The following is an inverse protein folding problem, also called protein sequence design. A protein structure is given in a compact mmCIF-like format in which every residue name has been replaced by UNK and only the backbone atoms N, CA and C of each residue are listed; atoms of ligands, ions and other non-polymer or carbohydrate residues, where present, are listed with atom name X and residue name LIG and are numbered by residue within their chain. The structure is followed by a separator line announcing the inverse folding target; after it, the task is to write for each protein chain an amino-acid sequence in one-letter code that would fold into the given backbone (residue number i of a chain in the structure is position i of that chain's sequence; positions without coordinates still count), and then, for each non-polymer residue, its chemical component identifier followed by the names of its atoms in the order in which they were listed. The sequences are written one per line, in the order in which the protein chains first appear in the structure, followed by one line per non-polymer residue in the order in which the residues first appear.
data_IF_280519902834
#
_entry.id   IF_280519902834
#
_cell.length_a   1.000
_cell.length_b   1.000
_cell.length_c   1.000
_cell.angle_alpha   90.00
_cell.angle_beta   90.00
_cell.angle_gamma   90.00
#
_symmetry.space_group_name_H-M   'P 1'
#
loop_
_entity.id
_entity.type
_entity.pdbx_description
1 polymer ?
#
# COMPACT_ATOMS: atom_id res chain seq x y z
N UNK A 1 -25.72 8.70 -18.47
CA UNK A 1 -24.82 8.54 -19.10
C UNK A 1 -23.77 8.42 -18.07
N UNK A 2 -23.29 7.27 -18.15
CA UNK A 2 -22.81 6.11 -18.47
C UNK A 2 -23.37 5.32 -17.62
N UNK A 3 -24.31 4.04 -18.17
CA UNK A 3 -24.47 2.60 -17.73
C UNK A 3 -22.91 2.00 -16.69
N UNK A 4 -22.96 1.92 -15.73
CA UNK A 4 -22.01 1.13 -14.95
C UNK A 4 -22.83 -0.19 -15.31
N UNK A 5 -21.88 -1.26 -15.93
CA UNK A 5 -22.00 -2.24 -16.72
C UNK A 5 -21.60 -3.34 -15.57
N UNK A 6 -22.59 -3.71 -14.91
CA UNK A 6 -22.72 -5.29 -14.01
C UNK A 6 -22.33 -6.30 -15.19
N UNK A 7 -20.56 -6.43 -15.17
CA UNK A 7 -20.41 -7.79 -15.69
C UNK A 7 -20.03 -8.63 -14.35
N UNK A 8 -20.95 -9.62 -14.08
CA UNK A 8 -20.32 -10.84 -12.96
C UNK A 8 -19.10 -10.92 -13.59
N UNK A 9 -17.96 -11.24 -12.32
CA UNK A 9 -16.94 -11.07 -12.16
C UNK A 9 -16.85 -12.17 -12.62
N UNK A 10 -15.93 -12.84 -13.65
CA UNK A 10 -15.69 -14.15 -14.27
C UNK A 10 -14.58 -14.82 -13.17
N UNK A 11 -15.31 -16.39 -13.26
CA UNK A 11 -13.81 -16.60 -12.09
C UNK A 11 -12.49 -16.77 -12.10
N UNK A 12 -12.00 -16.29 -13.51
CA UNK A 12 -10.90 -16.04 -14.19
C UNK A 12 -10.45 -14.87 -13.53
N UNK A 13 -11.27 -13.72 -13.29
CA UNK A 13 -10.96 -12.73 -12.75
C UNK A 13 -10.70 -12.39 -11.21
N UNK A 14 -11.58 -13.46 -10.09
CA UNK A 14 -10.96 -13.80 -9.18
C UNK A 14 -10.13 -14.48 -8.52
N UNK A 15 -10.03 -15.33 -9.79
CA UNK A 15 -8.57 -16.08 -9.43
C UNK A 15 -7.06 -15.24 -10.03
N UNK A 16 -7.27 -14.09 -11.12
CA UNK A 16 -5.98 -13.02 -10.72
C UNK A 16 -5.92 -12.53 -9.37
N UNK A 17 -7.07 -12.51 -9.10
CA UNK A 17 -6.70 -10.98 -8.01
C UNK A 17 -6.25 -11.87 -6.80
N UNK A 18 -6.39 -13.35 -6.60
CA UNK A 18 -6.27 -14.41 -5.15
C UNK A 18 -4.86 -14.52 -5.84
N UNK A 19 -4.73 -15.03 -6.77
CA UNK A 19 -3.34 -15.96 -6.79
C UNK A 19 -2.34 -15.07 -6.96
N UNK A 20 -2.94 -13.87 -7.99
CA UNK A 20 -1.74 -12.51 -8.62
C UNK A 20 -1.90 -11.78 -8.14
N UNK A 21 -2.82 -11.27 -7.15
CA UNK A 21 -2.63 -9.89 -6.65
C UNK A 21 -3.03 -8.74 -7.73
N UNK A 22 -3.61 -9.18 -9.12
CA UNK A 22 -3.91 -8.05 -10.39
C UNK A 22 -5.11 -8.16 -10.63
N UNK A 23 -5.48 -6.61 -10.30
CA UNK A 23 -6.58 -6.41 -10.49
C UNK A 23 -7.01 -5.74 -11.86
N UNK A 24 -6.05 -5.55 -13.01
CA UNK A 24 -6.44 -5.09 -14.13
C UNK A 24 -7.28 -6.02 -14.67
N UNK A 25 -7.72 -6.73 -14.25
CA UNK A 25 -8.96 -7.47 -15.32
C UNK A 25 -10.54 -7.26 -14.60
N UNK A 26 -10.27 -6.43 -13.44
CA UNK A 26 -11.57 -6.06 -12.93
C UNK A 26 -12.12 -4.64 -13.57
N UNK A 27 -13.45 -4.48 -13.40
CA UNK A 27 -13.89 -3.25 -13.82
C UNK A 27 -14.20 -2.13 -12.15
N UNK A 28 -14.33 -1.05 -13.01
CA UNK A 28 -13.92 0.20 -11.86
C UNK A 28 -14.99 -0.12 -10.72
N UNK A 29 -16.07 -0.52 -10.96
CA UNK A 29 -17.17 -1.07 -9.51
C UNK A 29 -16.60 -2.14 -8.94
N UNK A 30 -16.13 -3.55 -9.44
CA UNK A 30 -15.75 -4.05 -9.01
C UNK A 30 -13.97 -4.04 -7.79
N UNK A 31 -13.34 -2.68 -8.47
CA UNK A 31 -12.09 -2.25 -7.83
C UNK A 31 -12.59 -1.39 -6.82
N UNK A 32 -13.59 -0.46 -6.56
CA UNK A 32 -14.11 -0.28 -5.74
C UNK A 32 -15.19 -0.80 -4.88
N UNK A 33 -15.62 -2.00 -5.07
CA UNK A 33 -15.93 -3.18 -3.88
C UNK A 33 -14.54 -3.90 -3.28
N UNK A 34 -13.59 -4.05 -4.10
CA UNK A 34 -12.68 -4.85 -3.46
C UNK A 34 -12.33 -3.78 -2.22
N UNK A 35 -11.79 -2.32 -3.00
CA UNK A 35 -11.04 -1.95 -2.10
C UNK A 35 -11.84 -1.48 -0.71
N UNK A 36 -13.28 -1.19 -0.59
CA UNK A 36 -14.21 -1.12 0.76
C UNK A 36 -13.85 -2.49 1.26
N UNK A 37 -13.96 -3.75 0.62
CA UNK A 37 -13.35 -5.05 1.13
C UNK A 37 -12.18 -5.36 2.06
N UNK A 38 -11.25 -4.84 1.47
CA UNK A 38 -9.46 -4.94 1.75
C UNK A 38 -9.44 -3.90 3.03
N UNK A 39 -10.32 -2.72 2.91
CA UNK A 39 -10.17 -1.42 3.90
C UNK A 39 -10.78 -2.38 5.65
N UNK A 40 -12.30 -2.80 4.98
CA UNK A 40 -13.18 -3.74 6.42
C UNK A 40 -12.15 -4.60 6.70
N UNK A 41 -11.94 -5.52 6.14
CA UNK A 41 -10.57 -6.57 6.47
C UNK A 41 -9.66 -5.85 7.39
N UNK A 42 -9.10 -5.04 7.43
CA UNK A 42 -8.13 -4.18 7.68
C UNK A 42 -8.38 -3.57 9.20
N UNK A 43 -9.54 -3.06 9.13
CA UNK A 43 -9.93 -2.13 9.97
C UNK A 43 -9.63 -0.60 9.51
N UNK A 44 -9.67 -0.30 8.23
CA UNK A 44 -9.19 1.03 7.54
C UNK A 44 -10.54 1.73 7.60
N UNK A 45 -10.65 3.30 7.85
CA UNK A 45 -12.06 4.25 7.24
C UNK A 45 -11.63 4.38 5.71
N UNK A 46 -12.38 3.43 5.25
CA UNK A 46 -12.66 3.99 3.66
C UNK A 46 -12.97 4.98 2.78
N UNK A 47 -13.79 6.25 3.58
CA UNK A 47 -14.13 7.10 3.19
C UNK A 47 -12.48 8.32 3.23
N UNK A 48 -11.63 7.68 3.80
CA UNK A 48 -10.41 8.62 3.61
C UNK A 48 -9.38 8.18 2.60
N UNK A 49 -10.27 7.15 1.78
CA UNK A 49 -8.81 6.53 0.92
C UNK A 49 -7.71 6.21 1.15
N UNK A 50 -7.19 5.50 1.93
CA UNK A 50 -6.38 4.87 2.41
C UNK A 50 -5.57 4.34 1.41
N UNK A 51 -5.62 3.34 0.10
CA UNK A 51 -5.93 2.46 -0.13
C UNK A 51 -5.74 2.87 -1.85
N UNK A 52 -4.84 3.26 -2.41
CA UNK A 52 -4.32 3.34 -3.79
C UNK A 52 -4.32 2.20 -4.80
N UNK A 53 -4.49 2.48 -6.02
CA UNK A 53 -4.06 1.39 -7.02
C UNK A 53 -2.77 1.93 -7.59
N UNK A 54 -1.50 1.03 -7.67
CA UNK A 54 -0.52 1.52 -8.83
C UNK A 54 -0.61 0.70 -9.95
N UNK A 55 -0.65 0.92 -10.95
CA UNK A 55 -0.78 0.39 -12.47
C UNK A 55 1.17 0.38 -12.99
N UNK A 56 1.77 -0.98 -13.11
CA UNK A 56 2.99 -1.58 -13.45
C UNK A 56 2.78 -2.47 -14.22
N UNK A 57 4.06 -2.50 -15.12
CA UNK A 57 3.79 -3.11 -16.46
C UNK A 57 2.26 -4.19 -16.83
N UNK A 58 1.84 -3.21 -16.97
CA UNK A 58 0.25 -3.72 -16.77
C UNK A 58 -0.84 -4.29 -16.12
N UNK A 59 0.12 -4.44 -15.04
CA UNK A 59 -0.41 -5.50 -13.73
C UNK A 59 -1.04 -3.80 -12.83
N UNK A 60 -2.52 -4.23 -12.18
CA UNK A 60 -3.00 -3.51 -11.15
C UNK A 60 -3.14 -3.96 -9.93
N UNK A 61 -2.39 -3.09 -8.69
CA UNK A 61 -2.10 -3.61 -7.27
C UNK A 61 -2.35 -2.44 -6.23
N UNK A 62 -3.23 -2.90 -5.33
CA UNK A 62 -3.66 -1.94 -4.20
C UNK A 62 -2.18 -1.36 -3.46
N UNK A 63 -2.14 -0.38 -2.94
CA UNK A 63 -0.93 -0.26 -2.17
C UNK A 63 -1.70 0.83 -0.99
N UNK A 64 -1.59 -0.03 -0.09
CA UNK A 64 -1.63 0.73 1.59
C UNK A 64 -0.90 2.41 1.45
N UNK A 65 -1.65 3.76 1.45
CA UNK A 65 -1.37 5.00 1.43
C UNK A 65 -0.40 5.27 2.70
N UNK A 66 -0.10 6.37 3.02
CA UNK A 66 0.60 7.31 3.81
C UNK A 66 -1.13 7.33 5.24
N UNK A 67 -1.91 7.12 4.40
CA UNK A 67 -3.65 7.86 5.42
C UNK A 67 -3.46 6.16 5.87
N UNK A 68 -3.68 5.13 4.97
CA UNK A 68 -4.24 3.78 5.42
C UNK A 68 -2.61 3.70 6.69
N UNK A 69 -1.51 3.77 6.35
CA UNK A 69 -0.23 3.48 7.32
C UNK A 69 -0.74 4.11 8.53
N UNK A 70 -1.05 5.32 8.50
CA UNK A 70 -1.06 6.28 9.84
C UNK A 70 -2.20 5.31 10.52
N UNK A 71 -3.49 5.00 9.98
CA UNK A 71 -4.80 3.96 10.63
C UNK A 71 -3.87 3.19 11.06
N UNK A 72 -3.52 2.07 10.11
CA UNK A 72 -2.92 0.93 10.80
C UNK A 72 -1.72 0.85 11.95
N UNK A 73 -1.02 2.06 11.85
CA UNK A 73 -0.36 2.02 13.52
C UNK A 73 -1.06 2.63 14.74
N UNK A 74 -1.93 3.41 14.52
CA UNK A 74 -2.99 3.49 15.70
C UNK A 74 -3.89 2.47 15.66
N UNK A 75 -4.44 1.79 15.03
CA UNK A 75 -5.13 0.59 15.28
C UNK A 75 -3.68 -1.17 15.68
N UNK A 76 -3.09 -0.72 16.07
CA UNK A 76 -2.07 -2.00 15.87
C UNK A 76 -0.76 -1.51 17.14
N UNK A 77 -0.95 -0.30 17.56
CA UNK A 77 -0.60 0.51 18.75
C UNK A 77 1.11 0.26 18.51
N UNK A 78 1.26 1.42 16.99
CA UNK A 78 3.06 0.93 16.29
C UNK A 78 3.45 1.99 16.30
N UNK A 79 4.61 2.34 16.97
CA UNK A 79 5.27 3.53 17.06
C UNK A 79 6.47 3.02 16.19
N UNK A 80 6.83 4.30 15.62
CA UNK A 80 8.09 4.89 14.24
C UNK A 80 8.84 5.47 14.95
N UNK A 81 9.96 5.32 14.31
CA UNK A 81 11.30 6.38 14.47
C UNK A 81 12.39 5.90 13.49
N UNK A 82 12.99 7.24 12.51
CA UNK A 82 13.74 7.64 12.28
C UNK A 82 15.38 7.05 12.99
N UNK A 83 15.89 5.96 12.30
CA UNK A 83 17.36 5.33 12.71
C UNK A 83 18.18 5.19 12.37
N UNK A 84 18.56 5.85 10.96
CA UNK A 84 19.42 6.44 9.72
C UNK A 84 18.92 7.29 9.03
N UNK A 85 19.74 8.07 8.77
CA UNK A 85 19.60 9.32 6.99
C UNK A 85 20.82 8.95 6.48
N UNK A 86 20.85 8.77 5.41
CA UNK A 86 22.07 8.56 4.86
C UNK A 86 21.96 9.57 3.34
N UNK A 87 22.70 10.42 2.57
CA UNK A 87 23.08 10.91 1.41
C UNK A 87 24.24 10.90 0.79
N UNK A 88 24.00 10.72 -0.58
CA UNK A 88 24.43 11.25 -2.16
C UNK A 88 24.22 11.92 -2.80
N UNK A 89 25.43 12.34 -3.64
CA UNK A 89 24.63 13.36 -5.06
C UNK A 89 23.31 12.38 -5.70
N UNK A 90 22.94 11.36 -6.02
CA UNK A 90 22.30 10.32 -6.21
C UNK A 90 21.28 9.69 -6.10
N UNK A 91 20.89 9.89 -4.39
CA UNK A 91 20.26 9.17 -3.78
C UNK A 91 20.12 9.46 -1.96
N UNK A 92 19.32 9.82 -1.45
CA UNK A 92 18.84 10.13 -0.19
C UNK A 92 18.03 8.31 0.40
N UNK A 93 18.83 7.95 1.53
CA UNK A 93 18.50 6.76 1.99
C UNK A 93 18.31 6.89 3.34
N UNK A 94 16.91 6.00 4.09
CA UNK A 94 16.42 6.46 5.52
C UNK A 94 15.46 5.01 5.50
N UNK A 95 16.04 4.91 6.73
CA UNK A 95 15.95 3.27 7.63
C UNK A 95 14.96 3.92 8.85
N UNK A 96 13.96 3.28 8.94
CA UNK A 96 13.31 3.23 9.79
C UNK A 96 12.99 2.24 10.51
N UNK A 97 12.54 2.38 12.20
CA UNK A 97 12.40 1.23 12.97
C UNK A 97 10.70 1.26 13.32
N UNK A 98 10.17 0.11 13.77
CA UNK A 98 8.38 -0.19 13.50
C UNK A 98 8.68 -0.62 14.76
N UNK A 99 7.87 -0.33 15.92
CA UNK A 99 7.49 -1.00 17.50
C UNK A 99 6.34 -1.28 17.66
N UNK A 100 5.76 -2.36 17.95
CA UNK A 100 4.02 -2.49 18.10
C UNK A 100 4.06 -2.49 19.80
N UNK A 101 2.78 -2.68 20.18
CA UNK A 101 2.73 -2.92 22.04
C UNK A 101 2.99 -3.73 22.36
N UNK A 102 3.20 -5.39 21.60
CA UNK A 102 3.74 -6.49 22.37
C UNK A 102 5.28 -6.66 22.27
N UNK A 103 6.39 -5.22 22.11
CA UNK A 103 7.34 -5.63 22.05
C UNK A 103 7.82 -6.08 20.50
N UNK A 104 6.87 -6.25 19.74
CA UNK A 104 7.76 -6.87 18.60
C UNK A 104 8.00 -5.68 17.31
N UNK A 105 9.31 -5.63 16.60
CA UNK A 105 10.24 -4.98 16.31
C UNK A 105 10.52 -5.35 14.66
N UNK A 106 10.26 -4.17 13.82
CA UNK A 106 10.70 -4.38 12.75
C UNK A 106 11.82 -3.18 12.14
N UNK A 107 12.73 -3.08 11.13
CA UNK A 107 13.09 -2.29 10.43
C UNK A 107 13.31 -2.17 9.19
N UNK A 108 13.06 -1.05 8.17
CA UNK A 108 13.17 -0.88 6.71
C UNK A 108 13.84 0.34 6.11
N UNK A 109 14.52 -0.34 5.03
CA UNK A 109 15.08 1.02 4.48
C UNK A 109 14.04 2.16 3.17
N UNK A 110 14.04 2.72 2.99
CA UNK A 110 13.48 3.71 1.37
C UNK A 110 14.79 4.20 1.19
N UNK A 111 14.93 4.14 -0.53
CA UNK A 111 15.54 4.85 -1.14
C UNK A 111 15.16 5.94 -2.10
N UNK A 112 15.08 7.07 -2.14
CA UNK A 112 14.56 8.06 -3.44
C UNK A 112 15.71 9.01 -4.30
N UNK A 113 15.71 8.85 -5.35
CA UNK A 113 16.49 9.39 -6.22
C UNK A 113 16.55 11.00 -5.93
N UNK A 114 17.68 11.51 -5.82
CA UNK A 114 17.82 13.22 -5.90
C UNK A 114 17.79 13.75 -7.15
N UNK A 115 17.49 12.90 -8.45
CA UNK A 115 17.57 13.57 -9.85
C UNK A 115 16.01 13.50 -10.57
N UNK A 116 15.86 14.17 -11.30
CA UNK A 116 14.47 14.16 -12.15
C UNK A 116 14.60 12.79 -13.04
N UNK A 117 13.18 12.29 -14.06
CA UNK A 117 13.44 11.96 -14.93
C UNK A 117 14.56 11.66 -16.30
N UNK A 118 14.82 13.07 -16.29
CA UNK A 118 16.25 12.99 -17.62
C UNK A 118 17.40 12.98 -16.64
N UNK A 119 17.56 12.49 -15.21
CA UNK A 119 18.91 12.92 -14.69
C UNK A 119 19.34 13.94 -14.05
N UNK A 120 18.81 14.73 -14.29
CA UNK A 120 19.24 16.18 -13.41
C UNK A 120 19.25 16.15 -12.02
N UNK A 121 20.23 16.98 -11.25
CA UNK A 121 19.95 17.07 -9.69
C UNK A 121 18.75 17.90 -9.12
N UNK A 122 18.18 17.30 -7.97
CA UNK A 122 16.86 18.05 -8.02
C UNK A 122 17.30 19.34 -7.18
N UNK A 123 16.88 20.66 -6.83
CA UNK A 123 17.25 21.35 -5.91
C UNK A 123 15.82 22.18 -5.41
N UNK A 124 16.70 22.94 -4.47
CA UNK A 124 15.27 23.97 -3.74
C UNK A 124 14.04 22.67 -2.99
N UNK A 125 12.85 23.51 -3.29
CA UNK A 125 11.48 22.70 -3.26
C UNK A 125 11.46 21.12 -3.33
N UNK A 126 12.11 20.77 -4.51
CA UNK A 126 11.86 19.68 -5.10
C UNK A 126 12.84 18.45 -4.35
N UNK A 127 14.04 19.06 -3.55
CA UNK A 127 14.87 17.92 -3.28
C UNK A 127 14.70 18.18 -1.64
N UNK A 128 13.93 19.11 -1.03
CA UNK A 128 13.22 18.92 -0.23
C UNK A 128 12.12 17.82 0.37
N UNK A 129 11.09 17.94 -0.83
CA UNK A 129 10.38 16.71 -1.19
C UNK A 129 10.71 15.64 -1.38
N UNK A 130 11.92 15.32 -1.83
CA UNK A 130 12.51 13.82 -2.53
C UNK A 130 12.62 13.48 -0.50
N UNK A 131 13.41 14.37 -0.15
CA UNK A 131 14.40 13.77 1.03
C UNK A 131 12.68 13.85 2.00
N UNK A 132 11.77 14.38 2.63
CA UNK A 132 10.54 13.88 3.17
C UNK A 132 9.55 12.92 2.57
N UNK A 133 9.96 13.33 1.43
CA UNK A 133 9.47 11.12 0.80
C UNK A 133 9.72 10.01 0.93
N UNK A 134 11.28 10.42 1.23
CA UNK A 134 12.11 9.11 1.40
C UNK A 134 11.81 8.32 2.66
N UNK A 135 11.36 9.96 3.90
CA UNK A 135 11.58 8.96 5.24
C UNK A 135 9.69 8.36 5.62
N UNK A 136 9.05 9.04 4.69
CA UNK A 136 7.42 8.78 4.50
C UNK A 136 7.71 7.12 4.42
N UNK A 137 8.43 6.86 3.20
CA UNK A 137 8.03 5.72 2.70
C UNK A 137 9.17 4.69 3.49
N UNK A 138 10.08 4.98 3.88
CA UNK A 138 10.22 3.76 5.02
C UNK A 138 9.62 3.93 6.23
N UNK A 139 9.23 4.88 7.07
CA UNK A 139 7.95 4.33 7.96
C UNK A 139 6.75 3.83 7.58
N UNK A 140 6.68 3.89 6.43
CA UNK A 140 5.27 3.18 5.69
C UNK A 140 6.08 1.06 5.60
N UNK A 141 7.31 1.20 4.67
CA UNK A 141 7.78 -0.25 4.77
C UNK A 141 7.65 -0.54 6.16
N UNK A 142 8.60 -0.27 7.09
CA UNK A 142 8.79 -0.64 8.65
C UNK A 142 7.41 -1.19 8.66
N UNK A 143 5.89 -0.16 9.29
CA UNK A 143 4.99 -0.23 9.19
C UNK A 143 3.87 -1.77 8.66
N UNK A 144 4.34 -1.75 7.65
CA UNK A 144 3.92 -2.62 6.59
C UNK A 144 4.11 -3.77 6.89
N UNK A 145 5.93 -3.77 7.01
CA UNK A 145 6.83 -5.28 7.40
C UNK A 145 6.18 -6.03 8.46
N UNK A 146 6.02 -4.80 9.69
CA UNK A 146 5.66 -5.50 11.11
C UNK A 146 4.13 -6.11 11.01
N UNK A 147 3.36 -5.28 10.17
CA UNK A 147 1.95 -6.13 10.28
C UNK A 147 1.67 -6.80 9.26
N UNK A 148 3.09 -7.44 8.97
CA UNK A 148 2.72 -8.89 7.78
C UNK A 148 2.20 -8.47 6.16
N UNK A 149 2.54 -7.10 5.88
CA UNK A 149 2.09 -7.13 4.48
C UNK A 149 3.23 -6.81 3.68
N UNK A 150 4.64 -7.09 4.05
CA UNK A 150 5.43 -7.45 2.76
C UNK A 150 5.86 -5.42 1.98
N UNK A 151 6.35 -5.74 1.08
CA UNK A 151 7.10 -4.46 0.45
C UNK A 151 6.06 -3.71 0.19
N UNK A 152 4.68 -3.66 0.52
CA UNK A 152 3.43 -3.04 -0.57
C UNK A 152 2.46 -3.94 -1.02
N UNK A 153 2.43 -4.94 -1.18
CA UNK A 153 1.40 -5.76 -1.50
C UNK A 153 0.58 -6.66 -0.06
N UNK A 154 -0.57 -6.09 0.31
CA UNK A 154 -0.90 -6.43 1.26
C UNK A 154 -0.97 -8.27 1.49
N UNK A 155 -0.64 -9.19 2.40
CA UNK A 155 -0.90 -10.68 2.76
C UNK A 155 -2.28 -10.61 2.99
N UNK A 156 -2.92 -11.11 2.45
CA UNK A 156 -4.33 -11.76 2.97
C UNK A 156 -3.85 -12.23 4.66
N UNK A 157 -4.31 -12.30 5.43
CA UNK A 157 -4.02 -12.96 6.83
C UNK A 157 -5.05 -14.52 6.44
N UNK A 158 -4.75 -15.85 7.02
CA UNK A 158 -5.26 -17.10 7.45
C UNK A 158 -6.78 -16.90 7.53
N UNK A 159 -6.62 -15.68 8.21
CA UNK A 159 -8.12 -15.76 8.97
C UNK A 159 -9.28 -14.78 8.49
N UNK A 160 -8.90 -14.50 7.09
CA UNK A 160 -9.96 -13.57 6.12
C UNK A 160 -9.96 -14.48 4.96
N UNK A 161 -10.58 -15.78 4.65
CA UNK A 161 -11.52 -17.00 3.48
C UNK A 161 -11.75 -15.71 2.50
N UNK A 162 -11.28 -15.78 1.33
CA UNK A 162 -11.77 -15.16 -0.12
C UNK A 162 -13.10 -14.95 -0.66
N UNK A 163 -13.77 -16.08 0.23
CA UNK A 163 -15.33 -16.34 0.10
C UNK A 163 -16.36 -14.83 0.90
N UNK A 164 -15.03 -14.27 1.79
CA UNK A 164 -15.98 -13.32 2.44
C UNK A 164 -15.84 -11.86 2.19
N UNK A 165 -15.31 -11.88 1.29
CA UNK A 165 -14.69 -10.68 0.71
C UNK A 165 -15.22 -9.78 -0.91
N UNK A 166 -15.86 -11.10 -1.10
CA UNK A 166 -16.78 -11.10 -2.32
C UNK A 166 -18.16 -10.78 -2.28
N UNK A 167 -19.07 -9.95 -2.70
CA UNK A 167 -20.61 -10.02 -2.53
C UNK A 167 -21.11 -11.55 -3.00
N UNK A 168 -21.89 -11.88 -1.90
CA UNK A 168 -22.27 -13.20 -2.20
C UNK A 168 -23.00 -13.20 -3.04
N UNK A 169 -23.27 -14.39 -4.33
CA UNK A 169 -24.11 -14.59 -5.50
C UNK A 169 -24.96 -14.72 -5.31
N UNK A 170 -26.34 -13.27 -4.84
CA UNK A 170 -27.53 -13.15 -4.97
C UNK A 170 -27.94 -13.66 -6.55
N UNK A 171 -28.56 -15.08 -6.51
CA UNK A 171 -28.99 -15.37 -7.36
C UNK A 171 -30.49 -15.15 -7.94
#
# INVERSE_FOLDING_TARGET
MGELAKRNTTQGAIEKVILRGDLSGLTEVERLQYNFALCESLGLNPITRPIDYIAEQGKISPYINAIGVAQLREIHGISTKIIRVNKDDEFVYTTAAAVNRNGRSEEATAIVPLCDRYGKPLTGQHKANAIMKCETKAKRRATLALCGFGDGNGRILKENTPADLLPEEEF
#
